data_IF_810907401526
#
_entry.id   IF_810907401526
#
_cell.length_a   1.000
_cell.length_b   1.000
_cell.length_c   1.000
_cell.angle_alpha   90.00
_cell.angle_beta   90.00
_cell.angle_gamma   90.00
#
_symmetry.space_group_name_H-M   'P 1'
#
loop_
_entity.id
_entity.type
_entity.pdbx_description
1 polymer ?
#
# COMPACT_ATOMS: atom_id res chain seq x y z
N UNK A 1 22.69 7.19 -25.57
CA UNK A 1 21.47 7.21 -25.41
C UNK A 1 20.86 8.28 -24.91
N UNK A 2 19.61 8.56 -24.60
CA UNK A 2 18.83 9.72 -24.48
C UNK A 2 18.44 9.60 -22.83
N UNK A 3 19.26 10.26 -22.40
CA UNK A 3 18.23 10.26 -20.26
C UNK A 3 17.32 10.99 -20.02
N UNK A 4 16.05 9.88 -19.84
CA UNK A 4 14.77 10.34 -19.48
C UNK A 4 14.96 11.61 -18.28
N UNK A 5 14.56 12.26 -18.47
CA UNK A 5 14.17 13.44 -16.99
C UNK A 5 12.85 12.84 -16.11
N UNK A 6 13.61 12.17 -15.43
CA UNK A 6 12.56 11.92 -14.10
C UNK A 6 11.94 13.06 -13.74
N UNK A 7 10.43 12.64 -13.45
CA UNK A 7 9.84 13.87 -13.44
C UNK A 7 9.87 14.15 -11.54
N UNK A 8 9.64 15.59 -11.14
CA UNK A 8 10.29 16.04 -9.96
C UNK A 8 9.38 15.66 -8.73
N UNK A 9 8.21 15.89 -9.03
CA UNK A 9 7.02 15.36 -8.76
C UNK A 9 6.23 13.48 -8.68
N UNK A 10 5.69 13.10 -7.75
CA UNK A 10 5.43 11.97 -7.53
C UNK A 10 4.90 11.53 -6.36
N UNK A 11 3.40 10.73 -7.08
CA UNK A 11 2.56 10.43 -5.73
C UNK A 11 3.59 9.14 -4.98
N UNK A 12 3.44 9.18 -3.25
CA UNK A 12 4.06 8.25 -2.80
C UNK A 12 3.25 8.19 -1.34
N UNK A 13 3.87 6.71 -0.42
CA UNK A 13 2.96 6.71 0.52
C UNK A 13 4.74 7.11 2.08
N UNK A 14 3.87 8.43 2.31
CA UNK A 14 4.51 8.73 3.93
C UNK A 14 4.21 8.12 5.45
N UNK A 15 5.34 7.05 5.49
CA UNK A 15 4.63 5.66 7.01
C UNK A 15 4.76 7.74 7.90
N UNK A 16 3.67 7.21 8.55
CA UNK A 16 3.56 7.85 9.86
C UNK A 16 2.48 6.62 10.89
N UNK A 17 2.92 6.68 12.15
CA UNK A 17 2.74 5.84 12.86
C UNK A 17 3.28 5.67 13.88
N UNK A 18 2.90 4.70 14.97
CA UNK A 18 3.78 4.02 15.91
C UNK A 18 4.87 2.85 15.39
N UNK A 19 6.09 2.18 16.24
CA UNK A 19 6.06 0.94 15.76
C UNK A 19 5.48 0.15 15.88
N UNK A 20 5.61 -1.09 15.10
CA UNK A 20 4.55 -2.31 14.91
C UNK A 20 2.87 -1.69 14.45
N UNK A 21 2.54 -0.38 14.26
CA UNK A 21 1.47 0.25 13.63
C UNK A 21 1.70 1.31 12.77
N UNK A 22 2.07 0.67 11.35
CA UNK A 22 2.10 1.32 10.10
C UNK A 22 0.91 1.73 9.70
N UNK A 23 0.95 3.53 9.61
CA UNK A 23 0.05 4.40 8.84
C UNK A 23 0.45 5.16 7.96
N UNK A 24 -0.47 5.15 6.56
CA UNK A 24 0.36 5.52 5.69
C UNK A 24 -0.73 6.74 4.96
N UNK A 25 0.19 7.85 4.75
CA UNK A 25 -0.02 9.07 4.40
C UNK A 25 -0.11 9.19 2.59
N UNK A 26 -1.15 8.97 2.07
CA UNK A 26 -0.88 9.10 0.26
C UNK A 26 -0.36 10.45 0.11
N UNK A 27 0.55 11.09 -0.20
CA UNK A 27 1.31 12.37 -0.51
C UNK A 27 1.61 12.71 -1.87
N UNK A 28 1.02 13.92 -2.90
CA UNK A 28 2.24 14.50 -3.59
C UNK A 28 3.15 15.06 -2.97
N UNK A 29 4.62 14.67 -3.30
CA UNK A 29 5.97 15.24 -3.21
C UNK A 29 7.25 14.98 -3.86
N UNK A 30 8.07 15.75 -3.35
CA UNK A 30 9.60 15.90 -4.41
C UNK A 30 10.17 14.00 -4.28
N UNK A 31 10.21 13.87 -5.45
CA UNK A 31 10.94 12.36 -6.11
C UNK A 31 12.20 12.29 -5.26
N UNK A 32 12.82 13.47 -4.89
CA UNK A 32 14.56 12.69 -4.27
C UNK A 32 14.45 13.49 -2.94
N UNK A 33 13.16 13.83 -2.24
CA UNK A 33 12.96 14.36 -1.04
C UNK A 33 12.68 12.77 0.34
N UNK A 34 13.36 12.90 1.75
CA UNK A 34 13.11 11.92 2.42
C UNK A 34 11.44 11.85 2.73
N UNK A 35 11.31 10.62 3.18
CA UNK A 35 10.39 9.96 2.89
C UNK A 35 9.16 10.79 3.32
N UNK A 36 9.16 11.38 4.67
CA UNK A 36 7.97 12.29 5.19
C UNK A 36 8.43 13.66 4.75
N UNK A 37 9.00 14.04 4.31
CA UNK A 37 9.62 15.25 4.06
C UNK A 37 9.35 16.32 2.69
N UNK A 38 8.88 17.72 2.16
CA UNK A 38 8.70 18.15 1.52
C UNK A 38 7.48 17.31 0.90
N UNK A 39 6.40 17.78 1.58
CA UNK A 39 4.70 17.11 0.87
C UNK A 39 4.36 18.29 0.28
N UNK A 40 3.73 18.29 -0.79
CA UNK A 40 3.06 19.20 -1.25
C UNK A 40 1.66 19.62 -1.08
N UNK A 41 1.29 18.32 -1.16
CA UNK A 41 -0.58 18.06 -0.95
C UNK A 41 -0.80 16.48 -0.02
N UNK A 42 -1.36 16.61 0.98
CA UNK A 42 -2.11 15.72 0.95
C UNK A 42 -2.93 14.47 0.70
N UNK A 43 -3.14 13.89 -0.26
CA UNK A 43 -4.07 12.82 -1.24
C UNK A 43 -5.41 11.88 -0.35
N UNK A 44 -4.83 11.34 0.84
CA UNK A 44 -5.55 10.39 1.58
C UNK A 44 -4.68 9.77 2.30
N UNK A 45 -4.92 9.11 2.81
CA UNK A 45 -4.75 7.72 4.00
C UNK A 45 -4.98 6.40 3.56
N UNK A 46 -4.08 5.50 4.09
CA UNK A 46 -4.08 3.90 4.06
C UNK A 46 -3.81 3.31 5.47
N UNK A 47 -4.50 2.55 5.83
CA UNK A 47 -4.19 1.78 6.62
C UNK A 47 -4.24 0.24 6.55
N UNK A 48 -2.97 -0.23 6.37
CA UNK A 48 -2.78 -1.46 5.65
C UNK A 48 -2.96 -2.68 6.73
N UNK A 49 -3.06 -2.47 8.48
CA UNK A 49 -3.85 -2.64 9.47
C UNK A 49 -5.36 -3.58 9.30
N UNK A 50 -5.84 -4.51 8.90
CA UNK A 50 -7.30 -4.89 9.07
C UNK A 50 -8.43 -4.43 10.29
N UNK A 51 -9.19 -3.50 9.87
CA UNK A 51 -9.81 -3.16 11.22
C UNK A 51 -10.88 -4.42 11.67
N UNK A 52 -11.85 -4.17 12.94
CA UNK A 52 -12.94 -5.65 13.34
C UNK A 52 -13.68 -6.16 12.31
N UNK A 53 -13.53 -5.73 11.17
CA UNK A 53 -14.46 -6.13 10.32
C UNK A 53 -13.55 -6.80 8.92
N UNK A 54 -12.18 -6.78 9.22
CA UNK A 54 -11.35 -7.65 8.59
C UNK A 54 -10.69 -6.77 6.96
N UNK A 55 -10.84 -5.53 7.19
CA UNK A 55 -10.93 -4.81 5.99
C UNK A 55 -10.05 -3.50 6.12
N UNK A 56 -9.50 -3.34 5.07
CA UNK A 56 -8.20 -3.04 5.22
C UNK A 56 -8.33 -1.26 4.27
N UNK A 57 -8.46 -0.38 5.22
CA UNK A 57 -9.11 1.33 4.47
C UNK A 57 -8.57 2.12 4.16
N UNK A 58 -9.09 2.71 3.07
CA UNK A 58 -8.05 3.48 2.54
C UNK A 58 -9.13 4.45 1.61
N UNK A 59 -8.61 6.01 2.08
CA UNK A 59 -9.62 7.16 1.59
C UNK A 59 -8.75 8.29 0.59
N UNK A 60 -8.97 8.55 -0.69
CA UNK A 60 -8.37 9.06 -1.52
C UNK A 60 -9.30 10.49 -2.10
N UNK A 61 -8.43 11.46 -1.97
CA UNK A 61 -9.26 12.47 -3.00
C UNK A 61 -9.16 12.40 -3.93
N UNK A 62 -10.02 12.04 -4.82
CA UNK A 62 -9.77 11.35 -6.68
C UNK A 62 -9.54 12.73 -7.14
N UNK A 63 -10.37 13.85 -6.95
CA UNK A 63 -10.50 14.95 -8.05
C UNK A 63 -8.97 15.51 -7.82
N UNK A 64 -8.14 15.42 -6.63
CA UNK A 64 -7.29 15.78 -6.16
C UNK A 64 -6.52 14.75 -6.69
N UNK A 65 -6.25 13.86 -7.27
CA UNK A 65 -5.16 12.64 -7.15
C UNK A 65 -5.19 12.73 -8.94
N UNK A 66 -6.30 12.91 -9.83
CA UNK A 66 -6.35 13.14 -10.96
C UNK A 66 -5.66 14.42 -11.30
N UNK A 67 -5.75 15.49 -11.02
CA UNK A 67 -5.37 16.85 -11.26
C UNK A 67 -3.55 16.72 -11.12
N UNK A 68 -3.22 15.82 -10.23
CA UNK A 68 -1.39 15.66 -10.01
C UNK A 68 -1.29 14.30 -10.99
N UNK A 69 -1.99 13.62 -11.34
CA UNK A 69 -1.71 12.75 -12.82
C UNK A 69 -1.48 13.67 -14.06
N UNK A 70 -2.34 14.53 -14.22
CA UNK A 70 -2.84 15.54 -15.19
C UNK A 70 -1.34 16.35 -15.36
N UNK A 71 -0.92 16.65 -13.96
CA UNK A 71 0.28 17.54 -13.93
C UNK A 71 1.84 16.84 -14.32
N UNK A 72 1.50 15.21 -14.32
CA UNK A 72 2.25 14.49 -14.85
C UNK A 72 3.66 14.17 -13.78
N UNK A 73 2.69 13.94 -12.54
CA UNK A 73 3.27 13.66 -11.25
C UNK A 73 2.94 11.82 -11.49
N UNK A 74 3.69 10.65 -10.85
CA UNK A 74 4.91 9.58 -11.61
C UNK A 74 4.12 8.79 -10.17
N UNK A 75 2.98 7.99 -9.80
CA UNK A 75 2.84 7.38 -8.74
C UNK A 75 4.24 5.95 -8.26
N UNK A 76 4.31 6.37 -7.21
CA UNK A 76 5.46 5.16 -6.65
C UNK A 76 4.69 3.80 -7.35
N UNK A 77 5.02 2.49 -7.51
CA UNK A 77 4.54 0.79 -7.08
C UNK A 77 3.42 0.94 -6.54
N UNK A 78 3.78 0.84 -5.25
CA UNK A 78 2.76 1.13 -4.30
C UNK A 78 1.49 1.58 -4.22
N UNK A 79 1.15 2.79 -4.49
CA UNK A 79 0.31 3.80 -4.67
C UNK A 79 0.10 3.48 -6.44
N UNK A 80 0.56 3.01 -7.04
CA UNK A 80 -0.02 2.45 -8.62
C UNK A 80 -1.00 1.49 -8.54
N UNK A 81 -0.31 0.42 -7.49
CA UNK A 81 -1.08 -0.56 -7.28
C UNK A 81 -2.40 -0.47 -6.53
N UNK A 82 -2.37 0.78 -5.33
CA UNK A 82 -3.52 0.79 -4.89
C UNK A 82 -4.51 1.55 -5.89
N UNK A 83 -4.09 2.74 -6.67
CA UNK A 83 -5.08 3.52 -7.56
C UNK A 83 -5.26 2.39 -8.27
N UNK A 84 -5.09 1.68 -9.27
CA UNK A 84 -5.13 0.07 -9.82
C UNK A 84 -6.42 -0.42 -8.83
N UNK A 85 -6.30 -0.57 -7.66
CA UNK A 85 -7.38 -1.21 -7.22
C UNK A 85 -8.37 -0.74 -6.67
N UNK A 86 -8.21 0.49 -6.67
CA UNK A 86 -9.29 1.27 -6.50
C UNK A 86 -10.04 1.67 -8.12
N UNK A 87 -9.96 1.13 -9.15
CA UNK A 87 -10.38 1.43 -10.22
C UNK A 87 -10.14 3.18 -11.56
N UNK A 88 -9.27 3.92 -10.30
CA UNK A 88 -8.89 4.89 -11.24
C UNK A 88 -7.56 4.98 -11.99
N UNK A 89 -6.87 3.93 -12.11
CA UNK A 89 -5.51 3.51 -12.87
C UNK A 89 -6.14 1.79 -13.39
N UNK A 90 -5.96 1.69 -14.55
CA UNK A 90 -5.75 0.24 -14.80
C UNK A 90 -4.94 -0.89 -13.89
N UNK A 91 -5.03 -2.10 -13.78
CA UNK A 91 -3.98 -3.18 -12.54
C UNK A 91 -2.97 -2.85 -12.76
N UNK A 92 -2.18 -2.53 -12.34
CA UNK A 92 -0.45 -2.64 -12.27
C UNK A 92 -0.12 -3.65 -12.37
N UNK A 93 0.54 -3.74 -13.87
CA UNK A 93 1.34 -4.98 -14.42
C UNK A 93 1.78 -6.22 -12.99
N UNK A 94 2.65 -5.24 -11.74
CA UNK A 94 3.04 -6.30 -10.47
C UNK A 94 1.91 -6.87 -10.55
N UNK A 95 1.19 -6.33 -10.07
CA UNK A 95 -0.43 -7.03 -9.18
C UNK A 95 -0.84 -8.43 -9.84
N UNK A 96 -0.85 -8.16 -11.09
CA UNK A 96 -1.02 -9.74 -11.93
C UNK A 96 0.14 -10.93 -12.19
N UNK A 97 1.27 -10.17 -12.13
CA UNK A 97 2.74 -10.77 -11.58
C UNK A 97 2.75 -11.87 -10.32
N UNK A 98 2.54 -11.26 -9.65
CA UNK A 98 2.41 -11.36 -8.05
C UNK A 98 1.27 -12.65 -7.87
N UNK A 99 0.12 -12.42 -8.19
CA UNK A 99 -1.13 -13.32 -8.61
C UNK A 99 -0.36 -14.67 -9.12
N UNK A 100 0.29 -14.61 -10.40
CA UNK A 100 0.61 -15.85 -11.45
C UNK A 100 1.80 -16.51 -10.00
N UNK A 101 2.44 -15.46 -9.67
CA UNK A 101 3.25 -16.68 -8.68
C UNK A 101 2.69 -17.08 -7.79
N UNK A 102 2.26 -16.52 -6.97
CA UNK A 102 1.26 -17.35 -5.78
C UNK A 102 0.60 -18.90 -6.18
N UNK A 103 -0.13 -18.34 -7.89
CA UNK A 103 -1.16 -19.84 -8.16
C UNK A 103 0.02 -20.64 -8.62
N UNK A 104 1.27 -20.52 -9.14
CA UNK A 104 2.20 -21.80 -9.45
C UNK A 104 2.79 -21.86 -7.80
N UNK A 105 2.89 -21.41 -7.49
CA UNK A 105 3.64 -21.81 -5.75
C UNK A 105 2.76 -21.66 -4.76
N UNK A 106 1.54 -21.94 -4.32
CA UNK A 106 0.58 -22.01 -3.21
C UNK A 106 1.99 -22.09 -1.94
N UNK A 107 1.23 -21.64 -1.32
CA UNK A 107 1.68 -21.53 0.45
C UNK A 107 1.11 -22.99 1.21
N UNK A 108 1.85 -23.65 1.03
CA UNK A 108 1.58 -24.74 1.78
C UNK A 108 0.90 -24.49 3.18
N UNK A 109 -0.39 -24.25 3.86
CA UNK A 109 -0.37 -24.07 5.46
C UNK A 109 0.15 -25.22 6.16
N UNK A 110 1.18 -25.43 6.34
CA UNK A 110 1.64 -26.04 7.57
C UNK A 110 2.36 -25.50 9.10
N UNK A 111 1.27 -25.23 9.60
CA UNK A 111 1.67 -25.21 11.03
C UNK A 111 1.34 -23.77 12.01
N UNK A 112 0.68 -23.72 11.78
CA UNK A 112 0.01 -22.73 12.98
C UNK A 112 -1.44 -22.84 14.41
N UNK A 113 -2.15 -24.28 14.13
CA UNK A 113 -3.26 -24.60 14.54
C UNK A 113 -3.30 -25.48 16.10
N UNK A 114 -2.14 -25.49 16.69
CA UNK A 114 -1.96 -26.84 17.28
C UNK A 114 -1.36 -26.60 18.80
N UNK A 115 -1.79 -25.47 19.36
CA UNK A 115 -1.82 -24.84 21.03
C UNK A 115 -3.23 -24.23 21.14
N UNK A 116 -4.02 -25.18 21.59
CA UNK A 116 -5.82 -25.18 22.85
C UNK A 116 -5.79 -26.26 22.52
N UNK A 117 -6.11 -27.17 23.30
CA UNK A 117 -6.23 -28.55 24.15
C UNK A 117 -6.23 -29.23 25.26
N UNK A 118 -4.84 -28.51 26.08
CA UNK A 118 -4.49 -29.17 27.06
C UNK A 118 -4.27 -28.28 28.32
N UNK A 119 -5.52 -27.61 28.31
CA UNK A 119 -5.35 -27.10 29.90
C UNK A 119 -6.85 -27.16 30.98
N UNK A 120 -7.55 -28.03 30.43
CA UNK A 120 -8.98 -28.66 31.29
C UNK A 120 -9.10 -29.83 31.78
N UNK A 121 -7.92 -30.10 32.38
CA UNK A 121 -7.87 -31.91 33.27
C UNK A 121 -6.73 -31.55 34.81
N UNK A 122 -7.39 -30.64 35.70
CA UNK A 122 -6.60 -31.00 36.44
C UNK A 122 -7.70 -30.15 37.85
N UNK A 123 -9.02 -30.74 37.54
CA UNK A 123 -9.87 -30.49 38.98
C UNK A 123 -10.70 -31.74 39.22
N UNK A 124 -10.07 -32.99 40.02
CA UNK A 124 -10.34 -33.66 40.91
C UNK A 124 -9.54 -34.47 41.67
#
# INVERSE_FOLDING_TARGET
MARVRKPSVVLRLALYGCPNRPFFHIVAGKRRAARNRYIYEQLGVYDPMPNEHNEKVATLNIERIKYWLAHGAEPKKSVAVLLGLAGILPVHPYSVEVARRNRENPVTDSGQDSITEDTEEQEE
#
